data_IF_230026608030
#
_entry.id   IF_230026608030
#
_cell.length_a   1.000
_cell.length_b   1.000
_cell.length_c   1.000
_cell.angle_alpha   90.00
_cell.angle_beta   90.00
_cell.angle_gamma   90.00
#
_symmetry.space_group_name_H-M   'P 1'
#
loop_
_entity.id
_entity.type
_entity.pdbx_description
1 polymer ?
#
# COMPACT_ATOMS: atom_id res chain seq x y z
N UNK A 1 14.66 -45.72 -31.77
CA UNK A 1 14.51 -44.82 -30.64
C UNK A 1 14.00 -43.36 -30.90
N UNK A 2 14.57 -42.74 -31.07
CA UNK A 2 14.98 -40.92 -31.58
C UNK A 2 13.73 -41.05 -32.57
N UNK A 3 13.17 -41.28 -33.29
CA UNK A 3 11.46 -40.88 -33.53
C UNK A 3 10.62 -41.01 -33.52
N UNK A 4 10.26 -42.04 -32.06
CA UNK A 4 9.61 -42.12 -31.20
C UNK A 4 9.73 -41.22 -30.42
N UNK A 5 10.78 -40.52 -29.59
CA UNK A 5 11.06 -39.80 -28.64
C UNK A 5 10.64 -38.60 -29.48
N UNK A 6 10.93 -38.22 -30.88
CA UNK A 6 10.63 -36.73 -31.46
C UNK A 6 9.35 -36.62 -31.54
N UNK A 7 8.89 -37.58 -32.00
CA UNK A 7 7.35 -37.91 -32.34
C UNK A 7 6.31 -37.72 -31.32
N UNK A 8 6.51 -38.05 -29.90
CA UNK A 8 6.08 -37.64 -28.60
C UNK A 8 5.88 -36.33 -28.60
N UNK A 9 7.90 -35.64 -28.35
CA UNK A 9 7.84 -34.71 -28.19
C UNK A 9 6.94 -33.55 -28.81
N UNK A 10 6.84 -33.52 -29.93
CA UNK A 10 6.12 -33.04 -31.16
C UNK A 10 4.72 -32.55 -30.48
N UNK A 11 3.98 -34.18 -30.18
CA UNK A 11 2.62 -34.42 -29.53
C UNK A 11 2.37 -33.24 -28.42
N UNK A 12 3.11 -33.84 -27.81
CA UNK A 12 3.00 -32.87 -26.55
C UNK A 12 3.44 -31.12 -26.51
N UNK A 13 4.06 -30.67 -27.56
CA UNK A 13 4.58 -29.57 -27.69
C UNK A 13 3.13 -28.77 -28.73
N UNK A 14 2.78 -29.73 -29.27
CA UNK A 14 1.02 -29.37 -29.85
C UNK A 14 -0.09 -29.68 -28.94
N UNK A 15 -0.07 -30.20 -28.09
CA UNK A 15 -1.29 -30.52 -27.42
C UNK A 15 -1.25 -29.19 -26.27
N UNK A 16 -0.29 -28.99 -25.67
CA UNK A 16 0.38 -27.66 -24.85
C UNK A 16 0.03 -26.40 -25.39
N UNK A 17 -0.15 -26.50 -26.63
CA UNK A 17 -0.18 -24.94 -27.28
C UNK A 17 -1.78 -24.57 -27.56
N UNK A 18 -2.24 -25.88 -27.90
CA UNK A 18 -4.11 -26.17 -28.28
C UNK A 18 -5.00 -26.35 -27.08
N UNK A 19 -4.56 -26.91 -26.43
CA UNK A 19 -5.67 -27.32 -25.20
C UNK A 19 -5.70 -26.41 -24.07
N UNK A 20 -5.82 -25.34 -24.71
CA UNK A 20 -6.21 -23.66 -23.16
C UNK A 20 -7.14 -24.54 -22.51
N UNK A 21 -7.79 -25.10 -22.38
CA UNK A 21 -8.83 -26.04 -21.35
C UNK A 21 -7.93 -26.67 -20.44
N UNK A 22 -7.23 -27.58 -20.65
CA UNK A 22 -6.53 -28.49 -19.95
C UNK A 22 -5.47 -27.89 -19.37
N UNK A 23 -4.71 -26.67 -19.71
CA UNK A 23 -3.82 -25.80 -19.39
C UNK A 23 -4.19 -25.01 -18.49
N UNK A 24 -5.48 -24.31 -18.68
CA UNK A 24 -6.40 -24.08 -17.57
C UNK A 24 -6.92 -24.36 -16.39
N UNK A 25 -6.90 -25.66 -16.31
CA UNK A 25 -7.33 -26.85 -15.32
C UNK A 25 -6.36 -27.53 -14.77
N UNK A 26 -4.85 -27.44 -14.85
CA UNK A 26 -3.84 -27.54 -14.50
C UNK A 26 -3.86 -26.45 -13.52
N UNK A 27 -3.15 -25.12 -14.17
CA UNK A 27 -2.97 -24.02 -13.38
C UNK A 27 -4.26 -23.48 -12.30
N UNK A 28 -5.34 -24.55 -12.57
CA UNK A 28 -6.92 -24.36 -11.60
C UNK A 28 -6.20 -25.41 -10.10
N UNK A 29 -5.82 -26.38 -10.38
CA UNK A 29 -4.96 -27.27 -9.29
C UNK A 29 -3.99 -26.95 -9.08
N UNK A 30 -3.31 -26.32 -9.72
CA UNK A 30 -1.87 -25.89 -9.09
C UNK A 30 -2.52 -24.57 -7.87
N UNK A 31 -2.90 -23.35 -8.57
CA UNK A 31 -3.68 -22.77 -7.17
C UNK A 31 -4.31 -23.00 -6.19
N UNK A 32 -5.45 -24.01 -6.43
CA UNK A 32 -6.03 -24.43 -5.16
C UNK A 32 -5.08 -25.24 -4.10
N UNK A 33 -4.23 -26.19 -4.83
CA UNK A 33 -2.75 -26.74 -3.96
C UNK A 33 -1.94 -25.87 -3.55
N UNK A 34 -2.04 -24.80 -4.01
CA UNK A 34 -1.25 -23.55 -2.95
C UNK A 34 -1.82 -22.59 -2.24
N UNK A 35 -3.23 -22.44 -1.97
CA UNK A 35 -3.84 -21.90 -1.36
C UNK A 35 -4.32 -22.87 0.18
N UNK A 36 -4.11 -24.22 -0.34
CA UNK A 36 -4.32 -25.28 0.85
C UNK A 36 -2.93 -25.54 1.56
N UNK A 37 -1.85 -25.50 0.79
CA UNK A 37 -0.69 -25.10 1.55
C UNK A 37 -0.07 -24.47 2.25
N UNK A 38 -0.58 -22.98 2.04
CA UNK A 38 0.17 -21.55 2.14
C UNK A 38 -0.73 -21.50 2.77
N UNK A 39 -0.48 -21.66 4.38
CA UNK A 39 -1.06 -21.20 5.29
C UNK A 39 -0.84 -19.82 5.50
N UNK A 40 -1.09 -18.67 5.22
CA UNK A 40 -0.89 -17.03 5.62
C UNK A 40 -0.91 -16.90 6.50
N UNK A 41 0.14 -16.63 7.94
CA UNK A 41 -0.03 -16.11 8.88
C UNK A 41 0.31 -14.60 8.99
N UNK A 42 -0.49 -14.21 9.27
CA UNK A 42 -0.58 -12.24 9.50
C UNK A 42 -0.02 -11.53 11.21
N UNK A 43 1.32 -11.15 10.76
CA UNK A 43 1.90 -10.69 12.09
C UNK A 43 1.59 -8.99 12.15
N UNK A 44 0.94 -8.45 13.09
CA UNK A 44 0.77 -7.43 13.54
C UNK A 44 2.04 -6.61 13.83
N UNK A 45 2.39 -5.53 13.90
CA UNK A 45 3.59 -5.14 14.37
C UNK A 45 3.22 -3.51 14.77
N UNK A 46 3.12 -3.57 16.26
CA UNK A 46 2.40 -2.00 17.05
C UNK A 46 3.56 -1.65 17.72
N UNK A 47 3.79 -0.13 18.18
CA UNK A 47 4.56 0.87 18.79
C UNK A 47 4.47 2.20 18.77
N UNK A 48 5.28 2.87 19.44
CA UNK A 48 5.50 4.03 19.19
C UNK A 48 6.15 4.90 18.24
N UNK A 49 6.38 6.08 17.38
CA UNK A 49 7.03 6.51 16.51
C UNK A 49 8.26 6.27 17.55
N UNK A 50 9.51 6.11 16.39
CA UNK A 50 10.88 5.50 16.52
C UNK A 50 11.26 4.62 17.54
N UNK A 51 10.46 3.77 17.71
CA UNK A 51 10.84 2.03 17.94
C UNK A 51 11.20 1.32 17.36
N UNK A 52 11.70 1.42 15.91
CA UNK A 52 12.36 1.13 15.06
C UNK A 52 11.61 -0.05 14.26
N UNK A 53 10.42 -0.07 14.16
CA UNK A 53 9.30 -1.03 13.53
C UNK A 53 9.46 -1.58 12.10
N UNK A 54 10.00 -0.29 11.55
CA UNK A 54 9.93 -0.47 9.80
C UNK A 54 11.50 -0.75 9.37
N UNK A 55 12.67 -0.68 10.56
CA UNK A 55 13.90 -0.96 10.37
C UNK A 55 13.71 -2.55 10.77
N UNK A 56 12.92 -3.32 11.81
CA UNK A 56 13.18 -4.49 12.00
C UNK A 56 12.31 -5.56 10.92
N UNK A 57 10.97 -4.79 10.11
CA UNK A 57 10.77 -4.95 8.87
C UNK A 57 11.65 -5.68 7.89
N UNK A 58 12.63 -3.88 7.80
CA UNK A 58 13.61 -4.37 6.47
C UNK A 58 14.61 -5.21 7.10
N UNK A 59 15.51 -5.55 8.19
CA UNK A 59 16.20 -5.87 8.38
C UNK A 59 15.29 -8.02 8.68
N UNK A 60 14.22 -8.36 8.83
CA UNK A 60 13.81 -9.46 8.56
C UNK A 60 14.18 -9.85 7.50
N UNK A 61 13.24 -8.84 6.23
CA UNK A 61 13.25 -9.19 5.20
C UNK A 61 14.42 -9.17 4.28
N UNK A 62 15.58 -8.76 4.98
CA UNK A 62 17.14 -8.65 4.02
C UNK A 62 16.73 -7.21 3.17
N UNK A 63 16.00 -6.67 3.29
CA UNK A 63 15.69 -5.32 2.25
C UNK A 63 15.78 -3.90 2.68
N UNK A 64 16.87 -3.84 2.52
CA UNK A 64 17.37 -2.12 3.63
C UNK A 64 16.36 -1.16 3.12
N UNK A 65 16.00 -1.19 2.19
CA UNK A 65 15.38 0.17 1.43
C UNK A 65 13.55 -0.05 0.99
N UNK A 66 13.09 -1.68 1.75
CA UNK A 66 11.63 -1.43 1.33
C UNK A 66 10.43 -0.61 2.19
N UNK A 67 10.87 -0.52 3.53
CA UNK A 67 10.35 0.35 4.37
C UNK A 67 11.01 1.78 4.12
N UNK A 68 10.41 3.26 4.75
CA UNK A 68 11.15 4.17 4.68
C UNK A 68 11.40 4.60 6.64
N UNK A 69 12.96 4.40 6.83
CA UNK A 69 13.35 4.54 8.08
C UNK A 69 14.03 6.12 8.31
N UNK A 70 13.41 6.16 9.86
CA UNK A 70 13.85 7.74 10.60
C UNK A 70 13.87 7.40 11.43
N UNK A 71 15.26 8.01 12.14
CA UNK A 71 15.45 8.16 13.92
C UNK A 71 14.71 9.54 14.52
N UNK A 72 14.55 10.85 13.58
CA UNK A 72 14.14 12.10 13.92
C UNK A 72 12.51 12.35 13.84
N UNK A 73 11.52 11.64 12.85
CA UNK A 73 10.80 12.12 12.32
C UNK A 73 9.64 10.71 12.08
N UNK A 74 8.41 11.23 12.19
CA UNK A 74 7.73 9.83 11.97
C UNK A 74 8.02 9.74 10.65
N UNK A 75 7.98 8.57 9.95
CA UNK A 75 8.20 7.86 8.68
C UNK A 75 7.26 6.88 8.14
N UNK A 76 6.00 6.19 8.84
CA UNK A 76 4.97 5.94 8.45
C UNK A 76 3.67 6.24 8.96
N UNK A 77 2.98 7.10 8.07
CA UNK A 77 1.61 7.38 9.14
C UNK A 77 0.02 6.74 8.38
N UNK A 78 0.76 5.93 7.32
CA UNK A 78 -0.21 4.81 6.78
C UNK A 78 0.16 3.44 7.46
N UNK A 79 -1.14 2.44 7.44
CA UNK A 79 -1.48 0.83 7.77
C UNK A 79 -0.77 0.56 6.09
N UNK A 80 0.63 -0.03 6.42
CA UNK A 80 1.61 -1.34 5.11
C UNK A 80 0.99 -2.63 5.87
N UNK A 81 1.12 -3.05 4.99
CA UNK A 81 1.18 -4.72 4.53
C UNK A 81 1.92 -4.89 3.60
N UNK A 82 3.13 -5.99 4.26
CA UNK A 82 4.02 -6.45 3.24
C UNK A 82 3.66 -7.89 3.37
N UNK A 83 3.70 -8.58 1.97
CA UNK A 83 3.47 -9.43 1.15
C UNK A 83 4.50 -10.25 0.23
N UNK A 84 4.74 -11.58 0.50
CA UNK A 84 5.53 -12.21 -0.74
C UNK A 84 4.73 -11.99 -1.81
N UNK A 85 5.64 -11.26 -2.78
CA UNK A 85 4.98 -11.76 -4.58
C UNK A 85 5.28 -12.96 -4.96
N UNK A 86 4.43 -12.73 -6.18
CA UNK A 86 4.50 -14.14 -7.12
C UNK A 86 5.69 -14.02 -7.46
N UNK A 87 6.24 -13.23 -7.78
CA UNK A 87 7.63 -12.79 -9.00
C UNK A 87 8.25 -12.20 -7.96
N UNK A 88 9.93 -12.84 -8.08
CA UNK A 88 10.54 -12.60 -7.56
C UNK A 88 11.46 -10.88 -7.31
N UNK A 89 11.40 -10.24 -8.89
CA UNK A 89 12.32 -9.14 -8.60
C UNK A 89 11.23 -8.25 -9.06
N UNK A 90 9.79 -8.30 -9.07
CA UNK A 90 8.84 -7.38 -9.43
C UNK A 90 8.71 -6.77 -7.91
N UNK A 91 8.47 -5.75 -7.33
CA UNK A 91 7.79 -5.21 -6.18
C UNK A 91 6.76 -4.31 -6.80
N UNK A 92 5.28 -4.50 -6.54
CA UNK A 92 4.06 -3.97 -6.55
C UNK A 92 3.87 -3.02 -5.40
N UNK A 93 3.31 -1.92 -5.04
CA UNK A 93 2.27 -1.27 -3.98
C UNK A 93 1.18 -0.86 -4.64
N UNK A 94 0.16 -1.15 -3.79
CA UNK A 94 -0.99 -0.53 -4.19
C UNK A 94 -1.77 0.20 -2.57
N UNK A 95 -2.12 1.41 -3.09
CA UNK A 95 -2.37 2.80 -2.32
C UNK A 95 -4.33 2.63 -2.37
N UNK A 96 -4.45 2.04 -1.29
CA UNK A 96 -6.08 2.02 -1.06
C UNK A 96 -6.36 3.83 -0.94
N UNK A 97 -6.95 4.54 -0.76
CA UNK A 97 -7.47 5.95 -1.00
C UNK A 97 -9.24 5.76 0.22
N UNK A 98 -8.86 6.71 1.09
CA UNK A 98 -9.77 7.10 1.60
C UNK A 98 -11.05 7.39 0.88
N UNK A 99 -12.62 7.28 1.08
CA UNK A 99 -13.31 8.06 0.48
C UNK A 99 -13.18 9.69 0.96
N UNK A 100 -14.21 10.15 -0.49
CA UNK A 100 -14.31 11.86 -0.09
C UNK A 100 -15.02 11.93 1.19
N UNK A 101 -16.00 11.63 1.37
CA UNK A 101 -16.58 11.89 2.27
C UNK A 101 -15.89 11.61 4.09
N UNK A 102 -14.84 10.71 4.40
CA UNK A 102 -14.54 10.02 4.90
C UNK A 102 -13.28 11.07 5.33
N UNK A 103 -12.47 11.81 4.41
CA UNK A 103 -11.42 12.75 4.46
C UNK A 103 -12.11 14.14 4.66
N UNK A 104 -13.40 14.60 4.01
CA UNK A 104 -14.25 15.74 5.04
C UNK A 104 -14.46 15.66 5.70
N UNK A 105 -14.73 14.73 6.18
CA UNK A 105 -15.80 14.25 7.85
C UNK A 105 -13.70 14.24 9.00
N UNK A 106 -12.69 13.49 8.72
CA UNK A 106 -11.96 13.89 9.26
C UNK A 106 -10.99 15.11 9.27
N UNK A 107 -11.10 15.85 7.94
CA UNK A 107 -10.70 17.52 8.04
C UNK A 107 -11.67 18.29 8.83
N UNK A 108 -12.56 18.13 9.16
CA UNK A 108 -13.67 18.30 9.59
C UNK A 108 -13.61 18.29 11.10
N UNK A 109 -13.02 17.33 11.89
CA UNK A 109 -12.80 17.07 12.87
C UNK A 109 -11.40 17.44 13.07
N UNK A 110 -10.36 17.90 12.22
CA UNK A 110 -9.06 18.11 12.89
C UNK A 110 -9.45 19.52 12.98
N UNK A 111 -10.16 20.51 12.08
CA UNK A 111 -10.03 21.76 12.34
C UNK A 111 -10.78 22.06 13.51
N UNK A 112 -11.76 21.76 13.97
CA UNK A 112 -12.53 21.19 15.05
C UNK A 112 -11.88 21.53 16.22
N UNK A 113 -11.04 20.22 16.18
CA UNK A 113 -9.88 20.00 17.22
C UNK A 113 -9.03 20.49 17.46
N UNK A 114 -8.94 21.95 16.52
CA UNK A 114 -7.52 23.47 16.79
C UNK A 114 -8.44 24.43 17.36
N UNK A 115 -10.09 24.43 16.75
CA UNK A 115 -10.78 25.78 16.96
C UNK A 115 -10.91 25.65 18.57
N UNK A 116 -11.41 24.25 19.11
CA UNK A 116 -11.57 24.54 20.60
C UNK A 116 -10.26 24.80 21.50
N UNK A 117 -10.56 25.92 22.41
CA UNK A 117 -9.45 26.74 23.47
C UNK A 117 -9.10 25.32 24.87
N UNK A 118 -9.94 24.61 24.96
CA UNK A 118 -9.29 23.54 26.08
C UNK A 118 -7.89 23.03 26.24
N UNK A 119 -7.42 22.45 27.21
CA UNK A 119 -6.29 22.16 27.23
C UNK A 119 -5.85 20.98 26.41
N UNK A 120 -5.18 20.93 25.00
CA UNK A 120 -4.76 19.89 24.65
C UNK A 120 -3.39 19.86 24.74
N UNK A 121 -3.76 18.20 24.04
CA UNK A 121 -2.44 17.52 24.31
C UNK A 121 -1.18 18.15 23.37
N UNK A 122 -0.45 18.67 23.81
CA UNK A 122 0.33 19.89 22.41
C UNK A 122 1.30 18.67 21.22
N UNK A 123 1.14 17.28 21.63
CA UNK A 123 1.81 16.41 20.80
C UNK A 123 0.31 16.22 19.54
N UNK A 124 -0.76 16.07 20.02
CA UNK A 124 -1.88 15.85 19.27
C UNK A 124 -2.32 16.92 18.13
N UNK A 125 -2.37 18.31 19.13
CA UNK A 125 -2.49 19.28 18.12
C UNK A 125 -1.30 19.60 17.24
N UNK A 126 0.27 19.04 17.44
CA UNK A 126 1.09 19.32 16.04
C UNK A 126 0.78 18.40 15.18
N UNK A 127 0.35 17.49 15.82
CA UNK A 127 -0.19 16.04 14.64
C UNK A 127 -1.08 16.55 13.95
N UNK A 128 -2.31 16.94 14.18
CA UNK A 128 -3.51 18.07 13.78
C UNK A 128 -2.90 18.65 12.88
N UNK A 129 -2.04 19.85 13.28
CA UNK A 129 -1.26 21.00 12.06
C UNK A 129 -0.72 20.65 11.09
N UNK A 130 0.43 19.64 11.14
CA UNK A 130 1.53 18.39 10.42
C UNK A 130 0.65 17.98 9.35
N UNK A 131 -0.76 17.29 9.94
CA UNK A 131 -1.51 16.98 8.68
C UNK A 131 -2.37 17.47 7.62
N UNK A 132 -2.83 18.65 8.23
CA UNK A 132 -3.37 19.97 7.24
C UNK A 132 -2.73 20.38 6.46
N UNK A 133 -1.42 20.81 7.30
CA UNK A 133 -0.23 21.58 6.68
C UNK A 133 0.54 20.74 5.32
N UNK A 134 0.39 19.46 5.71
CA UNK A 134 0.90 18.51 4.76
C UNK A 134 -0.24 18.62 3.35
N UNK A 135 -1.34 18.68 3.23
CA UNK A 135 -2.24 18.76 2.31
C UNK A 135 -2.39 20.67 1.74
N UNK A 136 -2.48 21.18 2.52
CA UNK A 136 -2.86 22.46 2.01
C UNK A 136 -1.54 23.17 2.16
N UNK A 137 -0.24 23.25 3.06
CA UNK A 137 0.63 23.92 2.97
C UNK A 137 0.75 24.73 3.96
N UNK A 138 1.82 25.25 4.20
CA UNK A 138 2.12 25.99 5.62
C UNK A 138 1.65 27.11 6.25
N UNK A 139 1.10 27.15 7.49
CA UNK A 139 -0.05 28.35 7.88
C UNK A 139 -1.43 28.44 7.36
N UNK A 140 -1.69 27.00 6.75
CA UNK A 140 -3.49 26.70 6.32
C UNK A 140 -3.96 26.12 7.50
N UNK A 141 -3.09 26.07 8.69
CA UNK A 141 -4.09 25.24 10.22
C UNK A 141 -4.67 25.67 10.34
N UNK A 142 -4.73 27.24 10.44
CA UNK A 142 -5.36 28.22 11.25
C UNK A 142 -6.51 28.10 10.23
N UNK A 143 -6.57 28.19 9.16
CA UNK A 143 -8.35 28.28 8.34
C UNK A 143 -9.46 27.40 8.57
N UNK A 144 -10.54 27.84 8.29
CA UNK A 144 -11.60 27.39 8.77
C UNK A 144 -12.22 26.04 7.65
N UNK A 145 -12.38 24.80 7.63
CA UNK A 145 -13.07 24.41 7.22
C UNK A 145 -13.49 24.71 5.50
N UNK A 146 -14.40 25.72 5.89
CA UNK A 146 -15.11 26.19 4.59
C UNK A 146 -13.95 26.74 3.84
N UNK A 147 -12.59 27.99 4.54
CA UNK A 147 -11.48 28.19 3.14
C UNK A 147 -10.83 26.96 3.26
N UNK A 148 -10.71 25.82 3.91
CA UNK A 148 -9.91 24.68 3.25
C UNK A 148 -10.58 24.12 2.02
N UNK A 149 -12.18 23.99 2.02
CA UNK A 149 -12.76 23.09 1.00
C UNK A 149 -12.74 24.34 -0.32
N UNK A 150 -12.64 25.76 -0.15
CA UNK A 150 -12.35 26.58 -1.08
C UNK A 150 -11.10 26.59 -1.76
N UNK A 151 -10.08 25.95 -1.55
CA UNK A 151 -8.82 25.99 -1.36
C UNK A 151 -8.15 24.84 -3.12
N UNK A 152 -7.87 25.22 -4.09
CA UNK A 152 -7.54 24.56 -5.74
C UNK A 152 -7.31 23.14 -4.86
N UNK A 153 -6.52 23.25 -4.08
CA UNK A 153 -5.84 21.66 -3.51
C UNK A 153 -6.75 20.93 -2.96
N UNK A 154 -7.67 21.21 -3.13
CA UNK A 154 -8.92 20.22 -2.09
C UNK A 154 -9.64 20.04 -3.41
N UNK A 155 -10.05 20.50 -4.49
CA UNK A 155 -10.34 20.22 -6.16
C UNK A 155 -8.83 18.76 -6.14
N UNK A 156 -7.85 19.25 -6.34
CA UNK A 156 -6.99 18.18 -7.17
C UNK A 156 -7.08 16.89 -5.90
N UNK A 157 -7.28 17.10 -4.63
CA UNK A 157 -7.29 16.01 -3.25
C UNK A 157 -8.92 15.24 -3.77
N UNK A 158 -9.57 16.06 -3.98
CA UNK A 158 -10.71 15.45 -4.12
C UNK A 158 -11.13 14.56 -5.45
N UNK A 159 -10.30 14.46 -6.60
CA UNK A 159 -10.07 14.56 -7.84
C UNK A 159 -9.34 13.33 -7.53
N UNK A 160 -8.06 12.95 -6.71
CA UNK A 160 -7.40 11.96 -6.75
C UNK A 160 -8.42 10.88 -5.64
N UNK A 161 -9.10 11.06 -5.00
CA UNK A 161 -9.92 10.25 -4.12
C UNK A 161 -10.90 9.56 -4.84
N UNK A 162 -11.57 10.07 -5.68
CA UNK A 162 -12.25 9.29 -6.83
C UNK A 162 -11.58 7.64 -7.38
N UNK A 163 -9.86 7.69 -7.42
CA UNK A 163 -9.60 6.69 -7.59
C UNK A 163 -10.01 6.04 -5.98
N UNK A 164 -10.48 4.54 -6.12
CA UNK A 164 -10.39 4.01 -5.20
C UNK A 164 -8.82 3.05 -4.42
N UNK A 165 -7.92 3.04 -5.73
CA UNK A 165 -6.85 1.81 -5.63
C UNK A 165 -5.77 3.08 -6.79
N UNK A 166 -4.62 2.64 -6.20
CA UNK A 166 -3.39 2.78 -7.65
C UNK A 166 -2.81 2.32 -7.38
N UNK A 167 -2.18 1.14 -8.29
CA UNK A 167 -1.45 0.27 -8.22
C UNK A 167 0.16 0.98 -9.11
N UNK A 168 1.49 1.25 -8.55
CA UNK A 168 2.58 1.52 -8.69
C UNK A 168 3.43 0.06 -8.57
N UNK A 169 4.61 -0.06 -9.62
CA UNK A 169 5.48 -0.89 -9.89
C UNK A 169 6.72 -1.35 -9.81
N UNK A 170 7.74 -1.61 -9.45
CA UNK A 170 8.93 -1.48 -9.69
C UNK A 170 10.00 -3.38 -9.80
N UNK A 171 10.82 -3.22 -11.10
CA UNK A 171 11.13 -4.04 -11.20
C UNK A 171 12.68 -3.64 -10.67
N UNK A 172 13.36 -4.56 -9.73
CA UNK A 172 14.61 -4.48 -9.19
C UNK A 172 15.64 -4.72 -10.39
N UNK A 173 16.43 -3.95 -10.93
CA UNK A 173 17.53 -4.25 -12.34
C UNK A 173 18.86 -5.17 -11.11
N UNK A 174 19.02 -6.36 -11.51
CA UNK A 174 20.13 -6.72 -10.85
C UNK A 174 21.42 -6.52 -11.63
#
# INVERSE_FOLDING_TARGET
>A
MAQVQHRFDEEIKHHAETDTTFMNFIRGIMADLLKETIQKTTIGVFGKTGDGKSSVINAILDEKELLPTGTLRACTSVIIQVEAGAERDQYTATIEFISKEAWEKELKSLVGFLAEPKERNKTMCKMAKDKIEALYGENKSSKSFEELMKDDRSTEIAGMLTLTTKTISHVKVS
#
